data_IF_199331289487
#
_entry.id   IF_199331289487
#
_cell.length_a   1.000
_cell.length_b   1.000
_cell.length_c   1.000
_cell.angle_alpha   90.00
_cell.angle_beta   90.00
_cell.angle_gamma   90.00
#
_symmetry.space_group_name_H-M   'P 1'
#
loop_
_entity.id
_entity.type
_entity.pdbx_description
1 polymer ?
#
# COMPACT_ATOMS: atom_id res chain seq x y z
N UNK A 1 5.07 15.20 29.85
CA UNK A 1 4.99 14.02 29.31
C UNK A 1 4.03 14.58 27.96
N UNK A 2 5.41 14.72 27.04
CA UNK A 2 4.57 15.18 25.65
C UNK A 2 4.26 14.03 24.70
N UNK A 3 2.37 13.97 24.63
CA UNK A 3 1.83 13.22 23.91
C UNK A 3 2.45 13.34 22.52
N UNK A 4 2.88 11.68 21.44
CA UNK A 4 3.11 12.13 20.25
C UNK A 4 1.75 12.01 19.68
N UNK A 5 2.09 13.24 18.74
CA UNK A 5 0.86 13.88 18.10
C UNK A 5 0.79 12.75 17.10
N UNK A 6 0.18 11.76 16.88
CA UNK A 6 -0.35 10.85 16.00
C UNK A 6 -1.57 11.74 14.51
N UNK A 7 -0.90 11.74 13.50
CA UNK A 7 -1.13 12.06 12.53
C UNK A 7 -1.33 11.48 11.13
N UNK A 8 -1.99 11.95 10.47
CA UNK A 8 -2.54 11.35 9.01
C UNK A 8 -2.56 12.16 7.80
N UNK A 9 -1.55 11.99 6.57
CA UNK A 9 -1.98 12.56 5.70
C UNK A 9 -2.71 12.37 4.65
N UNK A 10 -3.36 13.47 4.02
CA UNK A 10 -4.21 13.20 2.82
C UNK A 10 -3.93 13.70 1.65
N UNK A 11 -3.75 13.31 0.34
CA UNK A 11 -3.62 13.55 -1.33
C UNK A 11 -4.85 13.40 -1.87
N UNK A 12 -4.92 14.43 -3.09
CA UNK A 12 -5.95 14.41 -3.89
C UNK A 12 -5.90 13.03 -4.71
N UNK A 13 -6.68 12.63 -5.29
CA UNK A 13 -6.93 12.06 -6.26
C UNK A 13 -6.27 11.75 -7.51
N UNK A 14 -6.25 13.33 -8.19
CA UNK A 14 -5.98 13.25 -9.39
C UNK A 14 -4.66 13.36 -9.38
N UNK A 15 -3.76 13.09 -10.56
CA UNK A 15 -2.16 12.42 -10.49
C UNK A 15 -1.30 14.02 -10.37
N UNK A 16 -2.10 14.80 -11.47
CA UNK A 16 -1.09 15.92 -11.17
C UNK A 16 -1.44 17.40 -10.48
N UNK A 17 -2.57 16.77 -9.57
CA UNK A 17 -2.84 17.83 -8.75
C UNK A 17 -1.94 17.93 -7.28
N UNK A 18 -1.30 18.66 -6.58
CA UNK A 18 -0.46 18.89 -5.56
C UNK A 18 -1.05 19.58 -4.47
N UNK A 19 -2.54 19.45 -4.33
CA UNK A 19 -3.07 19.30 -3.03
C UNK A 19 -2.86 17.92 -1.90
N UNK A 20 -3.20 18.62 -0.66
CA UNK A 20 -2.51 17.12 0.59
C UNK A 20 -2.68 18.41 1.75
N UNK A 21 -3.13 17.48 2.68
CA UNK A 21 -3.08 18.50 3.82
C UNK A 21 -2.80 16.86 4.98
N UNK A 22 -2.60 17.55 6.46
CA UNK A 22 -2.97 16.13 7.69
C UNK A 22 -3.92 16.77 8.57
N UNK A 23 -4.17 15.36 8.44
CA UNK A 23 -5.17 15.51 9.98
C UNK A 23 -4.36 14.98 10.76
N UNK A 24 -5.01 15.45 12.20
CA UNK A 24 -5.03 14.95 13.44
C UNK A 24 -5.73 13.64 13.49
N UNK A 25 -4.93 12.60 14.34
CA UNK A 25 -5.75 11.58 13.90
C UNK A 25 -6.83 11.20 15.77
N UNK A 26 -6.46 11.94 16.12
CA UNK A 26 -7.34 12.01 17.71
C UNK A 26 -8.38 13.22 17.50
N UNK A 27 -8.51 14.68 17.13
CA UNK A 27 -9.21 15.58 16.78
C UNK A 27 -9.81 16.03 15.48
N UNK A 28 -9.69 15.05 14.60
CA UNK A 28 -9.64 15.19 13.11
C UNK A 28 -10.00 16.83 12.31
N UNK A 29 -8.85 17.17 13.18
CA UNK A 29 -8.49 18.81 13.05
C UNK A 29 -7.66 18.78 11.85
N UNK A 30 -7.54 19.77 10.46
CA UNK A 30 -6.86 19.90 9.45
C UNK A 30 -5.28 20.59 10.41
N UNK A 31 -4.54 20.11 10.23
CA UNK A 31 -3.06 21.20 10.60
C UNK A 31 -2.44 21.60 10.04
N UNK A 32 -2.24 21.12 8.71
CA UNK A 32 -1.21 21.92 7.61
C UNK A 32 -1.97 21.37 6.39
N UNK A 33 -1.56 21.97 5.01
CA UNK A 33 -1.93 21.59 3.97
C UNK A 33 -2.04 22.69 2.92
N UNK A 34 -2.11 22.14 1.40
CA UNK A 34 -2.72 22.79 0.59
C UNK A 34 -3.82 22.39 -0.13
N UNK A 35 -4.93 23.02 0.45
CA UNK A 35 -6.21 23.15 -0.13
C UNK A 35 -6.72 23.53 -1.49
N UNK A 36 -5.89 24.21 -2.11
CA UNK A 36 -6.12 24.74 -3.36
C UNK A 36 -6.09 23.84 -4.39
N UNK A 37 -6.35 23.10 -5.25
CA UNK A 37 -6.75 21.95 -6.32
C UNK A 37 -6.45 23.12 -7.83
N UNK A 38 -5.85 22.44 -8.42
CA UNK A 38 -5.52 22.79 -10.14
C UNK A 38 -6.68 22.31 -11.30
N UNK A 39 -7.72 21.99 -10.33
CA UNK A 39 -8.86 20.92 -11.44
C UNK A 39 -10.34 21.32 -10.93
N UNK A 40 -11.32 20.99 -11.77
CA UNK A 40 -12.45 20.80 -11.30
C UNK A 40 -12.76 19.88 -10.56
N UNK A 41 -14.01 19.73 -10.16
CA UNK A 41 -14.52 18.09 -9.47
C UNK A 41 -14.57 17.38 -10.22
N UNK A 42 -13.91 16.32 -9.98
CA UNK A 42 -13.60 14.80 -10.65
C UNK A 42 -15.11 14.18 -10.70
N UNK A 43 -15.70 14.17 -11.74
CA UNK A 43 -17.29 13.10 -11.79
C UNK A 43 -16.69 11.64 -12.08
N UNK A 44 -15.42 11.33 -12.38
CA UNK A 44 -15.08 9.94 -12.75
C UNK A 44 -14.96 9.48 -11.48
N UNK A 45 -16.08 8.79 -11.56
CA UNK A 45 -16.35 7.52 -10.10
C UNK A 45 -15.57 5.94 -10.42
N UNK A 46 -15.18 6.12 -11.77
CA UNK A 46 -14.46 4.54 -11.98
C UNK A 46 -12.82 4.70 -12.04
N UNK A 47 -12.31 6.12 -11.65
CA UNK A 47 -10.89 6.13 -11.38
C UNK A 47 -10.88 6.16 -10.04
N UNK A 48 -11.89 6.60 -9.32
CA UNK A 48 -12.51 6.13 -7.61
C UNK A 48 -12.17 4.77 -7.13
N UNK A 49 -12.92 4.27 -8.09
CA UNK A 49 -13.25 2.54 -7.79
C UNK A 49 -11.74 2.03 -7.93
N UNK A 50 -10.95 2.31 -8.85
CA UNK A 50 -9.55 2.09 -9.01
C UNK A 50 -8.89 2.17 -7.92
N UNK A 51 -8.68 3.54 -7.68
CA UNK A 51 -7.96 4.08 -6.61
C UNK A 51 -8.17 2.68 -5.10
N UNK A 52 -9.67 3.18 -4.52
CA UNK A 52 -10.02 2.19 -3.62
C UNK A 52 -9.70 0.83 -3.52
N UNK A 53 -10.07 -0.04 -4.82
CA UNK A 53 -10.26 -1.49 -4.79
C UNK A 53 -8.18 -1.79 -4.71
N UNK A 54 -7.55 -0.98 -5.06
CA UNK A 54 -6.05 -0.83 -5.35
C UNK A 54 -5.24 -0.61 -3.94
N UNK A 55 -5.95 0.51 -3.05
CA UNK A 55 -5.53 1.16 -1.53
C UNK A 55 -5.68 -0.37 -1.02
N UNK A 56 -7.10 -1.14 -0.58
CA UNK A 56 -7.69 -2.15 0.19
C UNK A 56 -7.02 -3.07 -0.25
N UNK A 57 -6.62 -3.57 -1.33
CA UNK A 57 -5.27 -5.28 -1.66
C UNK A 57 -4.35 -4.15 -1.32
N UNK A 58 -3.52 -3.64 -1.79
CA UNK A 58 -2.10 -3.02 -1.05
C UNK A 58 -2.36 -2.86 0.67
N UNK A 59 -3.51 -2.46 1.18
CA UNK A 59 -3.20 -2.77 2.60
C UNK A 59 -3.32 -4.34 3.67
N UNK A 60 -4.01 -5.19 2.90
CA UNK A 60 -4.46 -6.39 2.74
C UNK A 60 -3.00 -7.38 2.02
N UNK A 61 -2.19 -6.66 1.33
CA UNK A 61 -1.41 -7.34 1.24
C UNK A 61 0.04 -7.01 1.99
N UNK A 62 -0.31 -5.92 3.11
CA UNK A 62 0.93 -5.73 3.62
C UNK A 62 0.37 -6.42 5.24
N UNK A 63 -0.46 -7.04 5.63
CA UNK A 63 -1.33 -7.41 6.59
C UNK A 63 -0.71 -9.08 6.37
N UNK A 64 -0.98 -9.62 4.97
CA UNK A 64 -0.93 -11.32 4.16
C UNK A 64 0.09 -11.13 3.39
N UNK A 65 1.04 -11.67 3.51
CA UNK A 65 2.60 -12.37 2.98
C UNK A 65 2.18 -13.19 1.91
N UNK A 66 1.58 -14.20 2.67
CA UNK A 66 1.24 -15.63 2.08
C UNK A 66 -0.22 -15.75 1.18
N UNK A 67 -0.86 -15.00 1.42
CA UNK A 67 -2.38 -15.26 0.56
C UNK A 67 -1.93 -15.20 -0.78
N UNK A 68 -3.08 -15.68 -1.63
CA UNK A 68 -2.68 -15.61 -3.31
C UNK A 68 -2.89 -14.11 -3.76
N UNK A 69 -2.59 -13.24 -4.45
CA UNK A 69 -3.14 -12.11 -4.83
C UNK A 69 -4.20 -12.18 -5.40
N UNK A 70 -4.87 -12.67 -5.97
CA UNK A 70 -5.83 -13.45 -6.69
C UNK A 70 -7.12 -13.23 -5.98
N UNK A 71 -6.77 -14.52 -4.93
CA UNK A 71 -8.24 -14.26 -3.92
C UNK A 71 -8.42 -12.81 -2.79
N UNK A 72 -7.39 -12.42 -2.53
CA UNK A 72 -7.48 -10.59 -2.10
C UNK A 72 -8.07 -9.81 -3.16
N UNK A 73 -8.05 -9.92 -4.30
CA UNK A 73 -8.24 -9.27 -5.10
C UNK A 73 -9.87 -9.50 -5.51
N UNK A 74 -10.06 -10.85 -5.81
CA UNK A 74 -11.68 -10.59 -5.61
C UNK A 74 -12.51 -10.65 -4.19
N UNK A 75 -12.21 -11.21 -2.81
CA UNK A 75 -12.88 -10.60 -1.94
C UNK A 75 -12.44 -9.17 -1.94
N UNK A 76 -11.64 -8.27 -2.02
CA UNK A 76 -11.42 -7.35 -1.73
C UNK A 76 -12.55 -6.38 -2.98
N UNK A 77 -12.93 -7.02 -4.32
CA UNK A 77 -13.80 -6.48 -5.07
C UNK A 77 -15.28 -7.01 -5.46
N UNK A 78 -15.51 -7.81 -4.32
CA UNK A 78 -17.03 -8.51 -3.70
C UNK A 78 -17.23 -7.33 -3.18
N UNK A 79 -16.80 -6.42 -2.23
CA UNK A 79 -17.26 -5.55 -1.57
C UNK A 79 -17.37 -4.16 -1.99
N UNK A 80 -17.10 -3.94 -3.72
CA UNK A 80 -16.71 -3.44 -4.21
C UNK A 80 -17.53 -3.31 -5.84
N UNK A 81 -18.21 -1.90 -6.33
CA UNK A 81 -18.67 -2.30 -7.49
C UNK A 81 -17.52 -2.24 -8.21
N UNK A 82 -16.70 -3.02 -9.04
CA UNK A 82 -15.96 -3.27 -10.11
C UNK A 82 -16.18 -3.10 -11.40
N UNK A 83 -17.49 -2.59 -11.70
CA UNK A 83 -17.76 -2.41 -13.50
C UNK A 83 -17.13 -1.08 -13.55
N UNK A 84 -16.57 -0.97 -14.38
CA UNK A 84 -15.87 -0.63 -15.69
C UNK A 84 -14.35 -0.54 -14.96
N UNK A 85 -13.50 -1.73 -14.64
CA UNK A 85 -12.16 -2.07 -14.16
C UNK A 85 -11.78 -3.01 -15.70
N UNK A 86 -10.79 -2.66 -15.89
CA UNK A 86 -10.33 -3.45 -17.12
C UNK A 86 -8.93 -4.59 -16.21
N UNK A 87 -8.88 -5.30 -17.76
CA UNK A 87 -7.28 -6.19 -17.28
C UNK A 87 -6.18 -5.84 -16.44
N UNK A 88 -5.54 -4.08 -17.26
CA UNK A 88 -4.58 -3.48 -16.83
C UNK A 88 -4.81 -2.83 -15.57
N UNK A 89 -5.89 -2.86 -14.84
CA UNK A 89 -6.31 -2.23 -13.82
C UNK A 89 -5.83 -3.47 -12.75
N UNK A 90 -6.02 -3.95 -13.04
CA UNK A 90 -5.87 -5.66 -12.16
C UNK A 90 -4.32 -6.04 -11.98
N UNK A 91 -3.53 -5.59 -13.19
CA UNK A 91 -2.63 -6.24 -13.16
C UNK A 91 -1.23 -4.76 -12.53
N UNK A 92 -2.44 -4.03 -12.20
CA UNK A 92 -1.85 -2.82 -11.80
C UNK A 92 -1.45 -2.83 -10.04
N UNK A 93 -3.29 -3.30 -9.54
CA UNK A 93 -3.02 -3.54 -8.18
C UNK A 93 -2.45 -5.00 -7.81
N UNK A 94 -2.17 -5.75 -9.01
CA UNK A 94 -1.32 -7.41 -8.50
C UNK A 94 0.09 -6.34 -8.48
N UNK A 95 0.48 -5.48 -9.05
CA UNK A 95 2.36 -5.32 -9.27
C UNK A 95 2.46 -4.16 -8.04
N UNK A 96 1.00 -3.69 -7.58
CA UNK A 96 1.18 -2.77 -5.96
C UNK A 96 1.60 -3.44 -5.15
N UNK A 97 0.77 -4.58 -5.24
CA UNK A 97 0.66 -6.17 -3.44
C UNK A 97 1.90 -6.51 -3.76
N UNK A 98 2.50 -6.48 -4.87
CA UNK A 98 3.64 -7.37 -4.56
C UNK A 98 4.67 -6.41 -4.52
N UNK A 99 5.00 -5.31 -4.65
CA UNK A 99 5.82 -4.08 -4.54
C UNK A 99 5.69 -3.70 -2.79
N UNK A 100 4.27 -4.09 -2.33
CA UNK A 100 4.33 -3.85 -0.65
C UNK A 100 4.72 -4.72 -0.14
N UNK A 101 4.49 -6.40 -0.33
CA UNK A 101 5.24 -7.36 0.20
C UNK A 101 6.85 -7.99 -0.12
N UNK A 102 7.24 -7.13 -1.21
CA UNK A 102 8.69 -7.13 -1.36
C UNK A 102 9.63 -6.30 0.29
N UNK A 103 9.10 -5.19 0.52
CA UNK A 103 9.44 -4.52 1.78
C UNK A 103 9.84 -5.21 2.70
N UNK A 104 8.58 -6.66 2.72
CA UNK A 104 9.19 -7.51 4.10
C UNK A 104 9.78 -8.88 3.80
N UNK A 105 10.45 -8.49 2.47
CA UNK A 105 11.36 -9.60 2.39
C UNK A 105 12.90 -8.88 2.56
N UNK A 106 14.00 -9.68 3.38
CA UNK A 106 15.26 -9.61 3.09
C UNK A 106 15.76 -8.42 1.71
N UNK A 107 16.50 -7.55 1.91
CA UNK A 107 17.03 -7.37 0.61
C UNK A 107 18.18 -8.62 -0.04
N UNK A 108 18.28 -8.60 -1.37
CA UNK A 108 19.43 -9.29 -1.97
C UNK A 108 20.34 -8.93 -1.33
N UNK A 109 21.48 -9.80 -1.35
CA UNK A 109 22.56 -9.65 -0.77
C UNK A 109 23.71 -9.01 -2.44
N UNK A 110 24.14 -8.25 -2.01
CA UNK A 110 25.02 -7.43 -3.11
C UNK A 110 26.35 -7.93 -3.10
N UNK A 111 27.15 -8.23 -2.09
CA UNK A 111 28.26 -9.22 -2.28
C UNK A 111 28.46 -10.24 -1.97
N UNK A 112 29.25 -11.45 -2.61
CA UNK A 112 29.77 -12.65 -2.11
C UNK A 112 29.58 -12.94 -0.35
N UNK A 113 30.17 -12.13 0.94
CA UNK A 113 30.50 -11.75 1.82
C UNK A 113 29.03 -11.90 2.37
N UNK A 114 27.91 -10.46 2.15
CA UNK A 114 27.04 -11.02 2.20
C UNK A 114 25.73 -11.88 1.55
N UNK A 115 25.78 -12.74 0.99
CA UNK A 115 25.39 -14.20 0.54
C UNK A 115 25.76 -14.89 1.78
N UNK A 116 26.86 -14.84 2.17
CA UNK A 116 27.67 -16.12 2.68
C UNK A 116 27.13 -15.92 4.18
N UNK A 117 26.83 -14.35 4.46
CA UNK A 117 26.23 -14.30 5.85
C UNK A 117 24.99 -14.53 5.87
N UNK A 118 24.30 -14.09 4.81
CA UNK A 118 22.48 -14.46 4.91
C UNK A 118 21.94 -15.66 5.01
N UNK A 119 23.41 -16.55 3.98
CA UNK A 119 22.94 -18.04 4.18
C UNK A 119 23.74 -18.71 5.60
N UNK A 120 24.24 -18.31 6.80
CA UNK A 120 24.30 -18.68 7.79
C UNK A 120 23.42 -18.22 8.91
N UNK A 121 22.90 -17.33 8.78
CA UNK A 121 21.80 -17.01 9.14
C UNK A 121 20.21 -17.50 9.02
N UNK A 122 20.35 -18.15 7.94
CA UNK A 122 19.42 -19.27 7.88
C UNK A 122 19.55 -20.39 8.13
N UNK A 123 20.89 -21.23 8.29
CA UNK A 123 20.99 -22.23 8.77
C UNK A 123 20.64 -22.48 10.43
N UNK A 124 21.23 -21.28 10.59
CA UNK A 124 21.10 -21.04 12.19
C UNK A 124 19.64 -21.55 13.14
N UNK A 125 18.51 -20.86 11.78
CA UNK A 125 17.56 -21.05 12.57
C UNK A 125 16.24 -22.59 12.75
N UNK A 126 17.44 -23.39 11.57
CA UNK A 126 17.02 -24.71 11.51
C UNK A 126 17.25 -25.74 12.62
N UNK A 127 18.19 -25.28 13.26
CA UNK A 127 18.70 -26.30 14.35
C UNK A 127 18.20 -26.10 15.93
N UNK A 128 17.38 -25.26 15.68
CA UNK A 128 17.11 -25.18 17.13
C UNK A 128 15.07 -25.99 17.32
N UNK A 129 14.91 -26.36 15.96
CA UNK A 129 13.60 -27.21 15.97
C UNK A 129 13.80 -28.55 15.31
N UNK A 130 14.84 -28.78 16.28
CA UNK A 130 15.28 -30.43 16.23
C UNK A 130 15.70 -30.94 18.13
#
# INVERSE_FOLDING_TARGET
MSESKSSRTWRCTQKDCKARFTTSLNTTDILHGMTSHCHGKTEDSVSLKKLQLRQSCKRKAEDDLIERPRKIIVTEGQSMETDGLNQRDIDNVRKAMWRQRRKHQPKLPISRMDALRAISEIETRQDCDR
#
